data_IF_793103368468
#
_entry.id   IF_793103368468
#
_cell.length_a   1.000
_cell.length_b   1.000
_cell.length_c   1.000
_cell.angle_alpha   90.00
_cell.angle_beta   90.00
_cell.angle_gamma   90.00
#
_symmetry.space_group_name_H-M   'P 1'
#
loop_
_entity.id
_entity.type
_entity.pdbx_description
1 polymer ?
#
# COMPACT_ATOMS: atom_id res chain seq x y z
N UNK A 1 18.98 -68.95 9.16
CA UNK A 1 17.12 -69.04 8.71
C UNK A 1 16.56 -68.39 8.70
N UNK A 2 16.13 -68.69 7.40
CA UNK A 2 15.10 -67.59 6.34
C UNK A 2 13.48 -67.74 6.32
N UNK A 3 12.90 -66.47 6.21
CA UNK A 3 11.52 -66.69 5.45
C UNK A 3 10.66 -66.18 4.50
N UNK A 4 10.05 -66.69 4.05
CA UNK A 4 9.75 -66.89 2.41
C UNK A 4 9.44 -65.45 2.31
N UNK A 5 9.72 -65.22 0.47
CA UNK A 5 9.60 -64.39 -0.43
C UNK A 5 8.30 -64.42 -0.25
N UNK A 6 7.43 -63.06 -0.69
CA UNK A 6 5.91 -62.86 -1.06
C UNK A 6 5.91 -62.05 -2.03
N UNK A 7 6.58 -61.97 -2.98
CA UNK A 7 6.62 -61.75 -4.28
C UNK A 7 5.37 -61.70 -5.17
N UNK A 8 4.84 -60.48 -5.54
CA UNK A 8 3.60 -60.45 -6.36
C UNK A 8 3.88 -61.02 -7.58
N UNK A 9 2.89 -61.28 -8.41
CA UNK A 9 2.67 -62.06 -9.77
C UNK A 9 1.97 -60.96 -10.15
N UNK A 10 1.58 -61.09 -11.37
CA UNK A 10 1.51 -59.93 -12.39
C UNK A 10 0.05 -60.13 -13.06
N UNK A 11 -1.17 -59.41 -12.59
CA UNK A 11 -2.25 -59.84 -13.33
C UNK A 11 -2.58 -58.77 -14.94
N UNK A 12 -2.99 -59.58 -15.80
CA UNK A 12 -3.23 -58.66 -17.08
C UNK A 12 -4.52 -58.04 -17.20
N UNK A 13 -4.90 -57.15 -17.45
CA UNK A 13 -6.48 -56.82 -18.36
C UNK A 13 -6.32 -56.43 -19.61
N UNK A 14 -6.86 -57.01 -19.93
CA UNK A 14 -6.89 -56.78 -21.69
C UNK A 14 -7.67 -55.87 -22.00
N UNK A 15 -7.34 -54.78 -22.89
CA UNK A 15 -8.58 -54.56 -23.78
C UNK A 15 -8.13 -54.42 -25.45
N UNK A 16 -9.46 -55.00 -25.70
CA UNK A 16 -9.42 -55.69 -27.34
C UNK A 16 -10.35 -54.14 -28.54
N UNK A 17 -9.25 -54.03 -29.25
CA UNK A 17 -9.71 -53.31 -30.26
C UNK A 17 -9.74 -51.98 -30.75
N UNK A 18 -9.40 -51.38 -31.82
CA UNK A 18 -8.14 -52.10 -32.85
C UNK A 18 -6.95 -50.86 -33.27
N UNK A 19 -6.41 -50.90 -33.21
CA UNK A 19 -5.12 -51.58 -33.97
C UNK A 19 -4.65 -50.35 -35.23
N UNK A 20 -3.06 -50.08 -35.20
CA UNK A 20 -1.92 -50.53 -35.31
C UNK A 20 -0.76 -49.77 -35.25
N UNK A 21 0.28 -50.18 -34.24
CA UNK A 21 1.61 -50.59 -34.51
C UNK A 21 2.19 -49.04 -34.78
N UNK A 22 3.52 -48.98 -33.93
CA UNK A 22 4.67 -49.64 -33.76
C UNK A 22 5.86 -49.24 -33.13
N UNK A 23 6.67 -50.43 -32.57
CA UNK A 23 8.00 -50.45 -31.99
C UNK A 23 8.63 -49.86 -31.02
N UNK A 24 9.21 -50.77 -29.99
CA UNK A 24 10.05 -50.37 -28.28
C UNK A 24 11.29 -50.55 -29.47
N UNK A 25 12.38 -49.66 -29.31
CA UNK A 25 13.78 -50.12 -29.42
C UNK A 25 14.23 -49.03 -27.97
N UNK A 26 14.98 -49.62 -26.41
CA UNK A 26 16.04 -48.62 -26.46
C UNK A 26 16.62 -48.31 -26.41
N UNK A 27 17.05 -46.97 -26.99
CA UNK A 27 18.38 -46.26 -27.04
C UNK A 27 18.41 -45.07 -26.41
N UNK A 28 19.20 -44.93 -25.40
CA UNK A 28 19.69 -43.69 -24.45
C UNK A 28 20.38 -43.25 -25.73
N UNK A 29 20.25 -41.69 -25.35
CA UNK A 29 20.49 -40.66 -25.65
C UNK A 29 20.21 -38.58 -26.46
N UNK A 30 19.78 -38.46 -25.22
CA UNK A 30 20.02 -37.18 -25.49
C UNK A 30 19.39 -35.93 -26.72
N UNK A 31 18.82 -34.91 -26.39
CA UNK A 31 18.71 -33.31 -26.96
C UNK A 31 17.84 -33.86 -28.15
N UNK A 32 17.02 -32.47 -28.00
CA UNK A 32 15.64 -31.81 -28.12
C UNK A 32 15.03 -31.93 -29.36
N UNK A 33 14.07 -32.26 -29.51
CA UNK A 33 13.41 -31.57 -30.99
C UNK A 33 13.32 -30.03 -30.65
N UNK A 34 13.55 -29.19 -31.24
CA UNK A 34 13.18 -28.67 -32.20
C UNK A 34 11.64 -28.00 -32.70
N UNK A 35 11.58 -26.99 -32.07
CA UNK A 35 10.83 -25.92 -32.38
C UNK A 35 9.20 -25.38 -32.92
N UNK A 36 8.67 -24.78 -31.93
CA UNK A 36 7.99 -23.55 -31.86
C UNK A 36 6.26 -24.25 -32.86
N UNK A 37 5.14 -24.39 -32.43
CA UNK A 37 4.01 -23.78 -32.87
C UNK A 37 3.27 -23.04 -31.50
N UNK A 38 3.09 -22.26 -31.45
CA UNK A 38 2.07 -20.90 -31.34
C UNK A 38 1.59 -21.33 -29.37
N UNK A 39 2.27 -20.32 -28.30
CA UNK A 39 1.16 -20.65 -27.75
C UNK A 39 1.82 -20.15 -26.28
N UNK A 40 3.55 -19.87 -26.00
CA UNK A 40 3.63 -19.47 -24.69
C UNK A 40 3.09 -18.12 -24.89
N UNK A 41 2.25 -18.19 -23.78
CA UNK A 41 1.82 -16.88 -23.06
C UNK A 41 3.20 -16.35 -22.47
N UNK A 42 4.19 -15.59 -23.14
CA UNK A 42 5.16 -15.06 -22.75
C UNK A 42 4.54 -14.19 -21.70
N UNK A 43 4.80 -14.58 -20.08
CA UNK A 43 4.01 -13.80 -18.86
C UNK A 43 4.62 -12.47 -18.90
N UNK A 44 4.62 -11.57 -19.61
CA UNK A 44 4.99 -9.93 -20.02
C UNK A 44 5.09 -9.67 -17.93
N UNK A 45 6.73 -9.84 -18.31
CA UNK A 45 7.78 -9.63 -16.77
C UNK A 45 7.00 -8.03 -16.52
N UNK A 46 6.49 -8.14 -16.14
CA UNK A 46 6.39 -6.76 -15.39
C UNK A 46 7.32 -6.29 -14.21
N UNK A 47 8.33 -4.79 -15.05
CA UNK A 47 9.23 -5.40 -14.96
C UNK A 47 9.52 -4.13 -13.67
N UNK A 48 8.79 -4.69 -12.14
CA UNK A 48 8.05 -3.95 -10.98
C UNK A 48 8.56 -4.24 -10.19
N UNK A 49 9.09 -4.00 -9.35
CA UNK A 49 9.66 -4.59 -8.01
C UNK A 49 8.41 -4.07 -6.96
N UNK A 50 7.44 -4.97 -6.63
CA UNK A 50 6.83 -4.37 -6.04
C UNK A 50 7.41 -4.56 -4.07
N UNK A 51 7.27 -3.12 -3.41
CA UNK A 51 7.81 -3.23 -1.75
C UNK A 51 6.46 -2.73 -1.08
N UNK A 52 6.67 -3.67 -0.57
CA UNK A 52 5.60 -3.91 1.05
C UNK A 52 6.08 -2.37 1.92
N UNK A 53 5.49 -1.55 2.24
CA UNK A 53 6.14 -0.14 3.03
C UNK A 53 6.38 -0.70 4.57
N UNK A 54 5.29 -1.84 4.99
CA UNK A 54 5.09 -1.96 6.21
C UNK A 54 3.63 -1.57 6.88
N UNK A 55 3.25 -1.70 8.17
CA UNK A 55 2.49 -0.96 8.52
C UNK A 55 3.03 -0.20 9.79
N UNK A 56 2.35 0.73 10.68
CA UNK A 56 2.68 2.17 11.31
C UNK A 56 2.75 0.82 12.93
N UNK A 57 2.24 0.03 12.71
CA UNK A 57 2.57 -1.10 13.82
C UNK A 57 1.97 -2.27 13.87
N UNK A 58 2.19 -3.29 14.47
CA UNK A 58 1.99 -4.61 14.18
C UNK A 58 0.51 -5.49 13.63
N UNK A 59 -0.60 -4.07 13.67
CA UNK A 59 -1.53 -4.84 13.49
C UNK A 59 -2.19 -4.40 12.56
N UNK A 60 -3.04 -5.47 11.96
CA UNK A 60 -4.03 -5.28 10.28
C UNK A 60 -4.67 -3.95 10.37
N UNK A 61 -4.18 -3.33 9.41
CA UNK A 61 -4.32 -1.86 9.82
C UNK A 61 -4.21 -1.68 7.68
N UNK A 62 -5.09 -0.47 7.30
CA UNK A 62 -5.41 -0.65 5.69
C UNK A 62 -5.24 1.12 5.85
N UNK A 63 -4.02 1.28 4.69
CA UNK A 63 -3.54 2.54 4.39
C UNK A 63 -4.65 3.20 3.61
N UNK A 64 -4.77 4.24 3.82
CA UNK A 64 -5.63 4.94 2.34
C UNK A 64 -4.85 6.66 2.40
N UNK A 65 -5.72 7.05 1.40
CA UNK A 65 -4.96 8.11 1.19
C UNK A 65 -3.83 8.64 1.21
N UNK A 66 -3.05 7.66 0.21
CA UNK A 66 -1.66 7.44 -0.15
C UNK A 66 -1.09 8.35 -0.95
N UNK A 67 -0.61 9.42 -0.65
CA UNK A 67 0.92 10.40 -1.40
C UNK A 67 1.84 10.38 -1.63
N UNK A 68 2.95 10.57 -2.67
CA UNK A 68 4.01 10.16 -3.34
C UNK A 68 4.61 11.64 -3.21
N UNK A 69 5.88 12.00 -3.05
CA UNK A 69 6.49 13.21 -4.04
C UNK A 69 7.63 12.86 -4.46
N UNK A 70 8.28 13.41 -5.47
CA UNK A 70 9.49 13.51 -6.29
C UNK A 70 10.80 12.09 -5.29
N UNK A 71 10.81 12.78 -4.43
CA UNK A 71 12.12 12.12 -3.36
C UNK A 71 11.76 10.59 -3.26
N UNK A 72 10.65 10.12 -3.46
CA UNK A 72 10.35 8.70 -3.05
C UNK A 72 9.68 8.63 -1.18
N UNK A 73 9.25 9.99 -0.89
CA UNK A 73 8.72 9.74 0.31
C UNK A 73 7.10 9.69 0.07
N UNK A 74 6.75 8.97 1.30
CA UNK A 74 5.32 8.36 0.70
C UNK A 74 4.55 9.16 2.11
N UNK A 75 3.40 9.60 2.25
CA UNK A 75 2.60 9.65 3.24
C UNK A 75 1.13 9.41 3.10
N UNK A 76 0.61 8.69 4.20
CA UNK A 76 -0.82 8.16 3.76
C UNK A 76 -1.91 8.40 5.40
N UNK A 77 -2.51 8.32 5.28
CA UNK A 77 -3.64 7.74 6.39
C UNK A 77 -3.78 6.00 6.95
N UNK A 78 -3.62 5.36 8.22
CA UNK A 78 -4.30 4.20 8.55
C UNK A 78 -5.13 4.28 9.21
N UNK A 79 -6.05 3.50 8.93
CA UNK A 79 -6.93 3.47 9.33
C UNK A 79 -7.38 2.21 10.75
N UNK A 80 -7.71 2.30 11.82
CA UNK A 80 -7.25 1.07 12.79
C UNK A 80 -8.07 0.79 12.73
N UNK A 81 -8.46 -0.25 13.64
CA UNK A 81 -9.11 -1.33 14.57
C UNK A 81 -10.82 -0.40 15.40
N UNK A 82 -10.47 0.31 15.45
CA UNK A 82 -11.35 1.67 16.06
C UNK A 82 -12.32 2.76 14.85
N UNK A 83 -11.51 2.51 13.59
CA UNK A 83 -12.05 3.22 12.39
C UNK A 83 -11.68 4.82 12.50
N UNK A 84 -10.74 4.89 13.54
CA UNK A 84 -9.44 6.44 13.62
C UNK A 84 -8.85 6.11 12.72
N UNK A 85 -8.32 7.51 11.91
CA UNK A 85 -7.08 7.42 10.70
C UNK A 85 -5.98 8.14 11.87
N UNK A 86 -4.82 7.21 11.37
CA UNK A 86 -3.97 7.79 11.76
C UNK A 86 -2.72 8.13 10.64
N UNK A 87 -1.97 8.98 10.84
CA UNK A 87 -1.47 9.88 9.56
C UNK A 87 -0.17 9.31 10.06
N UNK A 88 0.54 8.38 8.66
CA UNK A 88 1.87 7.78 8.52
C UNK A 88 3.08 9.01 6.92
N UNK A 89 4.10 8.76 7.63
CA UNK A 89 5.33 8.64 6.92
C UNK A 89 6.06 8.26 6.63
N UNK A 90 6.44 7.66 5.65
CA UNK A 90 7.30 6.66 4.93
C UNK A 90 8.65 7.21 4.24
N UNK A 91 9.88 6.98 4.65
CA UNK A 91 11.09 7.01 3.64
C UNK A 91 12.09 5.97 4.31
N UNK A 92 12.52 5.39 3.10
CA UNK A 92 14.22 4.91 3.27
C UNK A 92 13.69 3.56 3.85
N UNK A 93 12.72 3.00 4.15
CA UNK A 93 11.76 1.61 4.74
C UNK A 93 11.85 1.73 6.25
N UNK A 94 11.53 3.32 6.61
CA UNK A 94 11.47 4.05 7.76
C UNK A 94 9.98 4.31 7.74
N UNK A 95 8.97 3.57 8.52
CA UNK A 95 7.37 4.31 8.73
C UNK A 95 7.37 5.31 10.19
N UNK A 96 6.88 5.94 9.84
CA UNK A 96 7.59 7.14 10.90
C UNK A 96 5.42 7.58 11.48
N UNK A 97 5.04 7.28 12.82
CA UNK A 97 3.80 8.02 13.01
C UNK A 97 3.89 9.73 12.98
N UNK A 98 2.67 10.47 12.68
CA UNK A 98 2.76 11.73 12.28
C UNK A 98 2.50 12.31 13.61
N UNK A 99 1.84 11.44 13.97
CA UNK A 99 0.98 12.38 15.51
C UNK A 99 -0.09 13.08 15.91
N UNK A 100 -0.46 13.15 16.30
CA UNK A 100 -1.97 13.92 16.41
C UNK A 100 -1.65 15.64 17.07
N UNK A 101 -2.31 16.54 16.89
CA UNK A 101 -2.35 17.80 17.48
C UNK A 101 -2.83 17.40 18.98
N UNK A 102 -3.93 16.98 19.40
CA UNK A 102 -5.09 17.18 20.29
C UNK A 102 -5.83 15.69 21.26
N UNK A 103 -4.97 14.49 20.17
CA UNK A 103 -5.22 13.16 20.79
C UNK A 103 -6.29 12.22 20.10
N UNK A 104 -6.74 13.03 18.86
CA UNK A 104 -7.79 12.53 18.14
C UNK A 104 -6.99 11.54 17.15
N UNK A 105 -7.51 12.04 16.14
CA UNK A 105 -7.16 11.00 14.69
C UNK A 105 -6.25 12.44 14.06
N UNK A 106 -5.75 11.79 12.75
CA UNK A 106 -5.12 12.29 12.00
C UNK A 106 -4.98 12.40 10.48
N UNK A 107 -5.53 12.59 9.42
CA UNK A 107 -5.94 12.07 7.92
C UNK A 107 -4.57 13.32 7.37
N UNK A 108 -3.66 12.46 6.55
CA UNK A 108 -3.22 13.37 5.36
C UNK A 108 -4.04 12.94 4.06
N UNK A 109 -3.64 14.74 3.52
CA UNK A 109 -4.28 14.78 1.78
C UNK A 109 -3.15 15.46 0.98
N UNK A 110 -1.95 15.65 1.66
CA UNK A 110 -1.32 15.87 0.31
C UNK A 110 0.47 15.86 1.11
N UNK A 111 1.62 15.67 0.36
CA UNK A 111 2.49 15.95 0.87
C UNK A 111 3.62 16.65 -0.38
N UNK A 112 4.38 17.93 0.26
CA UNK A 112 5.25 18.08 -1.23
C UNK A 112 6.85 17.74 -1.34
N UNK A 113 7.60 17.95 -2.18
CA UNK A 113 9.25 17.90 -2.34
C UNK A 113 10.20 18.21 -1.34
N UNK A 114 9.33 19.02 -0.55
CA UNK A 114 10.25 19.09 0.91
C UNK A 114 9.81 18.04 2.08
N UNK A 115 8.87 17.40 2.05
CA UNK A 115 8.74 16.33 3.11
C UNK A 115 7.74 17.35 3.87
N UNK A 116 7.19 18.24 3.73
CA UNK A 116 5.90 18.79 4.28
C UNK A 116 4.16 17.72 3.86
N UNK A 117 3.85 17.31 4.94
CA UNK A 117 2.91 17.11 4.95
C UNK A 117 1.73 17.60 5.29
N UNK A 118 0.64 17.56 4.23
CA UNK A 118 -0.91 18.43 5.33
C UNK A 118 -1.96 17.29 5.40
N UNK A 119 -2.78 18.06 6.12
CA UNK A 119 -4.10 17.10 6.29
C UNK A 119 -5.21 17.86 7.48
N UNK A 120 -5.32 17.10 8.02
CA UNK A 120 -6.39 17.94 9.25
C UNK A 120 -6.06 16.85 10.63
N UNK A 121 -6.15 17.19 11.84
CA UNK A 121 -6.00 16.45 13.36
C UNK A 121 -7.25 16.81 13.78
N UNK A 122 -7.97 15.60 14.63
CA UNK A 122 -9.04 16.00 15.26
C UNK A 122 -8.77 15.68 16.89
N UNK A 123 -9.39 16.20 17.83
CA UNK A 123 -9.08 15.47 19.32
C UNK A 123 -10.54 14.87 19.32
N UNK A 124 -10.54 13.84 20.24
CA UNK A 124 -12.07 13.12 20.52
C UNK A 124 -12.90 13.82 21.23
N UNK A 125 -12.63 15.10 21.80
CA UNK A 125 -13.53 16.31 22.04
C UNK A 125 -13.00 17.54 21.65
N UNK A 126 -13.41 18.04 20.81
CA UNK A 126 -12.81 19.30 20.07
C UNK A 126 -12.51 19.89 18.75
N UNK A 127 -12.08 20.75 18.43
CA UNK A 127 -11.93 21.40 16.88
C UNK A 127 -11.18 20.50 16.28
N UNK A 128 -11.53 20.20 14.88
CA UNK A 128 -10.59 19.68 13.97
C UNK A 128 -9.61 21.01 13.67
N UNK A 129 -8.27 21.06 13.01
CA UNK A 129 -7.28 22.02 12.97
C UNK A 129 -6.51 21.05 11.94
N UNK A 130 -6.22 22.41 10.90
CA UNK A 130 -5.65 22.23 9.64
C UNK A 130 -3.98 22.12 10.18
N UNK A 131 -3.12 20.61 9.87
CA UNK A 131 -2.02 20.69 10.35
C UNK A 131 -0.68 20.70 8.93
N UNK A 132 0.47 20.90 9.43
CA UNK A 132 1.54 20.95 8.61
C UNK A 132 2.31 19.81 9.27
N UNK A 133 2.71 18.95 8.86
CA UNK A 133 3.77 18.23 9.61
C UNK A 133 5.07 17.94 8.68
N UNK A 134 6.39 18.27 9.70
CA UNK A 134 7.54 18.01 8.83
C UNK A 134 8.71 17.84 9.89
N UNK A 135 9.53 16.64 9.79
CA UNK A 135 10.60 16.07 10.47
C UNK A 135 10.34 15.84 12.14
N UNK A 136 9.01 15.19 12.43
CA UNK A 136 8.53 14.38 13.72
C UNK A 136 7.89 15.78 14.41
N UNK A 137 7.68 16.74 13.70
CA UNK A 137 7.03 17.63 14.14
C UNK A 137 5.73 18.39 13.49
N UNK A 138 4.20 17.97 14.41
CA UNK A 138 2.95 18.44 13.65
C UNK A 138 2.72 20.04 14.38
N UNK A 139 2.30 20.53 13.28
CA UNK A 139 2.29 22.35 13.69
C UNK A 139 0.59 22.91 13.07
N UNK A 140 -0.18 23.47 13.72
CA UNK A 140 -1.38 24.16 13.52
C UNK A 140 -1.02 24.88 12.59
N UNK A 141 -1.99 25.08 11.00
CA UNK A 141 -2.22 25.67 10.63
C UNK A 141 -2.90 27.17 10.84
N UNK A 142 -3.91 27.11 11.61
CA UNK A 142 -5.17 27.95 12.25
C UNK A 142 -5.96 27.70 11.23
N UNK A 143 -7.26 28.28 11.95
CA UNK A 143 -8.61 28.95 11.18
C UNK A 143 -9.21 30.25 11.26
N UNK A 144 -10.41 30.30 10.50
CA UNK A 144 -10.79 31.58 10.78
C UNK A 144 -12.13 31.53 12.01
N UNK A 145 -12.47 30.48 12.60
CA UNK A 145 -12.87 30.76 13.67
C UNK A 145 -13.54 29.62 14.39
N UNK A 146 -13.70 28.49 13.53
CA UNK A 146 -13.45 26.97 13.76
C UNK A 146 -13.04 25.70 12.83
N UNK A 147 -13.78 25.03 12.36
CA UNK A 147 -12.43 23.89 11.99
C UNK A 147 -12.10 23.98 10.48
N UNK A 148 -10.92 23.32 10.37
CA UNK A 148 -9.85 23.97 9.45
C UNK A 148 -9.74 22.58 8.96
N UNK A 149 -9.11 22.95 7.28
CA UNK A 149 -8.93 21.16 7.04
C UNK A 149 -7.50 21.90 5.80
N UNK A 150 -6.10 21.41 5.44
CA UNK A 150 -5.10 21.78 4.25
C UNK A 150 -5.74 20.99 3.33
N UNK A 151 -5.78 20.80 2.43
CA UNK A 151 -6.49 19.76 1.19
C UNK A 151 -5.12 19.81 -0.04
N UNK A 152 -4.64 20.97 -0.26
CA UNK A 152 -2.92 20.79 -0.72
C UNK A 152 -1.91 21.61 -0.38
N UNK A 153 -0.39 21.41 -1.06
CA UNK A 153 0.44 22.09 -0.49
C UNK A 153 1.20 22.13 -1.36
N UNK A 154 1.85 23.45 -2.11
CA UNK A 154 2.95 23.21 -3.22
C UNK A 154 4.60 23.48 -2.20
N UNK A 155 5.48 23.63 -3.25
CA UNK A 155 6.67 23.90 -2.84
C UNK A 155 7.60 24.91 -2.28
N UNK A 156 6.36 25.66 -2.55
CA UNK A 156 6.74 27.18 -1.73
C UNK A 156 6.19 27.30 -0.50
N UNK A 157 5.97 26.36 0.19
CA UNK A 157 5.42 26.76 1.41
C UNK A 157 3.88 27.64 1.79
N UNK A 158 3.49 26.79 1.13
CA UNK A 158 2.31 27.49 0.59
C UNK A 158 0.85 26.38 0.53
N UNK A 159 -0.39 26.23 1.81
CA UNK A 159 -0.98 24.91 1.72
C UNK A 159 -2.62 25.83 1.10
N UNK A 160 -3.35 25.37 0.39
CA UNK A 160 -4.76 25.39 0.51
C UNK A 160 -5.97 24.60 1.01
N UNK A 161 -7.07 24.91 1.42
CA UNK A 161 -8.07 24.18 1.84
C UNK A 161 -9.51 25.24 2.38
N UNK A 162 -10.13 24.78 3.09
CA UNK A 162 -11.09 25.48 3.65
C UNK A 162 -11.18 25.62 5.20
N UNK A 163 -11.90 26.55 6.02
CA UNK A 163 -12.30 26.63 7.30
C UNK A 163 -13.21 27.61 7.88
N UNK A 164 -13.84 27.15 8.42
CA UNK A 164 -15.42 27.62 9.07
C UNK A 164 -15.01 28.68 9.70
N UNK A 165 -16.02 29.67 9.65
CA UNK A 165 -15.85 31.10 10.08
C UNK A 165 -15.81 30.94 11.72
N UNK A 166 -16.13 30.04 12.16
CA UNK A 166 -17.25 30.02 13.56
C UNK A 166 -17.33 28.88 13.98
N UNK A 167 -17.08 28.18 15.45
CA UNK A 167 -17.28 27.05 15.68
C UNK A 167 -18.37 26.52 15.58
N UNK A 168 -19.27 25.13 14.83
CA UNK A 168 -20.67 24.60 14.55
C UNK A 168 -21.44 25.43 13.05
N UNK A 169 -20.34 26.21 12.87
CA UNK A 169 -21.02 26.36 11.03
C UNK A 169 -20.83 25.86 10.33
N UNK A 170 -21.68 25.66 9.27
CA UNK A 170 -21.68 25.09 8.06
C UNK A 170 -21.30 25.97 7.32
N UNK A 171 -21.15 27.59 7.24
CA UNK A 171 -19.93 28.06 6.28
C UNK A 171 -18.81 27.74 6.48
N UNK A 172 -18.20 27.93 5.52
CA UNK A 172 -16.45 27.56 5.55
C UNK A 172 -16.38 28.47 4.14
N UNK A 173 -14.83 28.87 3.99
CA UNK A 173 -14.31 29.51 3.27
C UNK A 173 -13.13 29.28 2.70
N UNK A 174 -12.66 29.58 1.77
CA UNK A 174 -11.44 29.07 1.19
C UNK A 174 -10.09 29.73 1.70
N UNK A 175 -9.35 29.11 2.14
CA UNK A 175 -7.93 29.83 3.03
C UNK A 175 -6.52 29.39 2.38
N UNK A 176 -5.70 30.27 1.89
CA UNK A 176 -4.27 30.33 1.93
C UNK A 176 -3.39 30.27 3.25
N UNK A 177 -2.60 29.29 3.41
CA UNK A 177 -1.82 29.88 4.50
C UNK A 177 -0.63 29.74 3.67
N UNK A 178 0.29 30.39 4.39
CA UNK A 178 2.09 30.62 4.14
C UNK A 178 2.64 30.17 5.43
N UNK A 179 3.38 29.50 5.06
CA UNK A 179 3.83 28.63 6.40
C UNK A 179 5.48 29.28 6.32
N UNK A 180 5.89 29.66 7.75
CA UNK A 180 7.06 30.20 7.80
C UNK A 180 8.23 29.11 7.98
#
# INVERSE_FOLDING_TARGET
MQLPDRSPQPFQVVLRGPAFDTISYEYLILLPCRLLLLGEVQQHLVQGKMTDLGPIDKDERTAVDIFINNRGQVAGSDLDSSALFHGFFWQDGVMTDLGTLFGGQTRVFDINDKGQVVGFSSATLGPTKAFIWQKGVMTDLGSLGGNSFAKAINNHKQAVGYSQTSPGSAETHAVLWKIK
#
